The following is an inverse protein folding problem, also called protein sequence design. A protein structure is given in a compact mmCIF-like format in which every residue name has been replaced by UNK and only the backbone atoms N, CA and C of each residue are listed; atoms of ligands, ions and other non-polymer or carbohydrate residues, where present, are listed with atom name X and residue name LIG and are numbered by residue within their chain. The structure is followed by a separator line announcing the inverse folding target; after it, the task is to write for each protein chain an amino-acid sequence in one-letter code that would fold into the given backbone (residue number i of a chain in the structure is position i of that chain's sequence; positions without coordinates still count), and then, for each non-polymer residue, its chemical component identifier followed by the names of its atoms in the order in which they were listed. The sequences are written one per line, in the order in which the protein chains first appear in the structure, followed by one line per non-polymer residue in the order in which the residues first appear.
data_IF_119918616040
#
_entry.id   IF_119918616040
#
_cell.length_a   1.000
_cell.length_b   1.000
_cell.length_c   1.000
_cell.angle_alpha   90.00
_cell.angle_beta   90.00
_cell.angle_gamma   90.00
#
_symmetry.space_group_name_H-M   'P 1'
#
loop_
_entity.id
_entity.type
_entity.pdbx_description
1 polymer ?
#
# COMPACT_ATOMS: atom_id res chain seq x y z
N UNK A 1 0.99 -30.50 -34.20
CA UNK A 1 -0.21 -29.53 -34.06
C UNK A 1 0.07 -29.60 -32.57
N UNK A 2 0.33 -28.79 -32.15
CA UNK A 2 0.71 -28.36 -30.41
C UNK A 2 -0.79 -27.86 -29.79
N UNK A 3 -1.34 -27.80 -28.64
CA UNK A 3 -2.28 -26.76 -28.51
C UNK A 3 -2.12 -25.40 -27.83
N UNK A 4 -2.42 -24.44 -28.85
CA UNK A 4 -2.60 -23.24 -28.04
C UNK A 4 -2.88 -22.47 -26.83
N UNK A 5 -1.92 -22.55 -25.91
CA UNK A 5 -2.21 -22.04 -24.26
C UNK A 5 -2.68 -21.20 -24.41
N UNK A 6 -4.61 -20.68 -24.48
CA UNK A 6 -5.23 -19.33 -24.10
C UNK A 6 -4.23 -18.54 -23.40
N UNK A 7 -3.92 -17.42 -23.12
CA UNK A 7 -3.82 -16.25 -22.18
C UNK A 7 -4.24 -16.25 -21.05
N UNK A 8 -3.61 -16.97 -20.25
CA UNK A 8 -3.47 -16.41 -18.65
C UNK A 8 -2.98 -15.05 -18.39
N UNK A 9 -3.87 -14.61 -18.10
CA UNK A 9 -3.34 -13.17 -17.33
C UNK A 9 -3.16 -13.04 -16.30
N UNK A 10 -1.61 -13.33 -17.01
CA UNK A 10 -0.53 -13.49 -15.78
C UNK A 10 -1.13 -12.20 -14.66
N UNK A 11 -1.49 -12.67 -13.26
CA UNK A 11 -1.23 -11.62 -12.08
C UNK A 11 -0.09 -10.91 -12.15
N UNK A 12 -0.40 -9.47 -11.96
CA UNK A 12 1.27 -8.60 -11.63
C UNK A 12 1.83 -9.56 -10.45
N UNK A 13 3.38 -9.52 -10.38
CA UNK A 13 3.97 -10.15 -9.23
C UNK A 13 4.00 -9.83 -7.70
N UNK A 14 3.97 -8.13 -8.15
CA UNK A 14 4.03 -7.46 -6.76
C UNK A 14 2.53 -6.48 -6.83
N UNK A 15 2.43 -6.13 -5.59
CA UNK A 15 0.57 -5.44 -5.33
C UNK A 15 0.57 -4.65 -4.53
N UNK A 16 0.58 -3.15 -4.50
CA UNK A 16 0.83 -1.96 -3.22
C UNK A 16 -0.24 -1.98 -2.62
N UNK A 17 -0.19 -1.70 -1.31
CA UNK A 17 -1.00 -1.78 -0.20
C UNK A 17 -0.74 -0.13 0.49
N UNK A 18 -2.04 0.87 0.29
CA UNK A 18 -1.86 1.88 1.34
C UNK A 18 -2.53 1.59 3.03
N UNK A 19 -1.69 1.98 3.68
CA UNK A 19 -3.01 1.81 4.99
C UNK A 19 -3.48 3.55 5.25
N UNK A 20 -4.61 3.49 5.19
CA UNK A 20 -5.05 4.37 5.44
C UNK A 20 -6.30 4.51 6.07
N UNK A 21 -6.50 3.60 6.99
CA UNK A 21 -7.59 3.11 7.79
C UNK A 21 -7.06 3.94 9.54
N UNK A 22 -7.89 3.97 10.65
CA UNK A 22 -7.39 4.01 11.50
C UNK A 22 -7.87 5.37 12.85
N UNK A 23 -7.19 5.40 13.99
CA UNK A 23 -7.84 6.13 14.97
C UNK A 23 -7.56 7.53 14.79
N UNK A 24 -7.43 8.29 13.28
CA UNK A 24 -7.61 9.63 13.07
C UNK A 24 -9.15 10.12 12.46
N UNK A 25 -10.22 8.58 12.43
CA UNK A 25 -11.58 9.03 12.11
C UNK A 25 -12.08 9.50 14.17
N UNK A 26 -11.13 9.77 14.97
CA UNK A 26 -11.68 9.84 16.38
C UNK A 26 -11.08 11.36 16.75
N UNK A 27 -10.56 11.85 15.76
CA UNK A 27 -10.41 13.18 15.80
C UNK A 27 -11.11 13.89 14.94
N UNK A 28 -11.84 13.74 14.15
CA UNK A 28 -13.45 14.16 13.19
C UNK A 28 -13.24 14.47 11.77
N UNK A 29 -11.68 14.15 11.19
CA UNK A 29 -11.29 14.29 10.22
C UNK A 29 -10.50 13.26 10.24
N UNK A 30 -10.81 12.85 8.53
CA UNK A 30 -10.27 11.32 7.73
C UNK A 30 -8.35 12.20 7.60
N UNK A 31 -7.40 11.78 8.46
CA UNK A 31 -6.22 11.83 7.86
C UNK A 31 -5.69 11.39 7.26
N UNK A 32 -6.69 10.39 6.23
CA UNK A 32 -5.72 9.84 4.97
C UNK A 32 -5.63 11.33 3.69
N UNK A 33 -6.79 12.15 3.83
CA UNK A 33 -6.91 13.43 3.14
C UNK A 33 -6.07 14.59 3.96
N UNK A 34 -5.50 14.28 4.56
CA UNK A 34 -4.63 16.05 5.70
C UNK A 34 -3.67 16.22 4.24
N UNK A 35 -3.81 17.01 4.04
CA UNK A 35 -3.48 17.98 2.89
C UNK A 35 -1.84 18.47 3.34
N UNK A 36 -0.94 17.82 2.20
CA UNK A 36 0.32 18.48 2.14
C UNK A 36 0.14 19.61 0.72
N UNK A 37 1.10 20.29 0.59
CA UNK A 37 1.93 20.96 -0.54
C UNK A 37 1.90 20.04 -1.64
N UNK A 38 1.83 18.94 -1.71
CA UNK A 38 2.34 17.66 -2.95
C UNK A 38 0.85 17.26 -2.86
N UNK A 39 -0.31 17.71 -2.31
CA UNK A 39 -1.49 16.79 -2.38
C UNK A 39 -1.62 15.71 -0.86
N UNK A 40 -3.19 15.01 -0.79
CA UNK A 40 -3.42 14.57 0.14
C UNK A 40 -2.66 13.26 0.60
N UNK A 41 -2.14 12.97 1.93
CA UNK A 41 -1.59 11.93 2.47
C UNK A 41 -1.01 10.52 1.36
N UNK A 42 -2.28 9.80 1.79
CA UNK A 42 -2.62 8.54 1.24
C UNK A 42 -2.16 8.79 -0.70
N UNK A 43 -2.50 9.79 -1.33
CA UNK A 43 -2.87 10.10 -2.59
C UNK A 43 -1.05 10.11 -3.01
N UNK A 44 -0.28 10.57 -2.17
CA UNK A 44 1.24 10.76 -2.01
C UNK A 44 1.82 9.49 -2.23
N UNK A 45 1.47 8.33 -1.29
CA UNK A 45 1.74 6.91 -1.05
C UNK A 45 1.50 5.88 -2.71
N UNK A 46 -0.06 6.38 -2.48
CA UNK A 46 -0.19 5.54 -3.78
C UNK A 46 0.25 5.81 -5.14
N UNK A 47 1.12 7.35 -5.26
CA UNK A 47 1.55 7.94 -6.05
C UNK A 47 3.28 6.76 -6.28
N UNK A 48 3.97 7.23 -4.79
CA UNK A 48 5.10 6.74 -5.12
C UNK A 48 4.95 5.09 -5.58
N UNK A 49 4.00 4.37 -4.85
CA UNK A 49 3.96 2.76 -5.53
C UNK A 49 3.60 3.00 -6.65
N UNK A 50 2.54 3.42 -7.74
CA UNK A 50 3.08 3.65 -8.64
C UNK A 50 3.95 3.77 -9.62
N UNK A 51 4.95 4.43 -9.45
CA UNK A 51 5.88 5.23 -9.99
C UNK A 51 7.01 4.26 -9.31
N UNK A 52 7.11 3.68 -9.01
CA UNK A 52 7.49 2.02 -8.59
C UNK A 52 7.47 1.13 -9.28
N UNK A 53 6.22 1.01 -10.25
CA UNK A 53 6.07 0.45 -11.21
C UNK A 53 4.64 -1.13 -10.71
N UNK A 54 4.45 -0.35 -9.62
CA UNK A 54 3.60 -1.10 -8.51
C UNK A 54 2.31 -0.96 -9.33
N UNK A 55 1.64 -2.11 -9.61
CA UNK A 55 -0.22 -2.26 -10.08
C UNK A 55 -0.46 -3.66 -10.02
N UNK A 56 -1.77 -4.12 -9.15
CA UNK A 56 -2.69 -3.21 -8.50
C UNK A 56 -2.22 -2.28 -7.06
N UNK A 57 -3.05 -1.09 -6.75
CA UNK A 57 -2.68 -1.14 -5.82
C UNK A 57 -3.82 -0.64 -4.76
N UNK A 58 -4.36 -0.65 -3.55
CA UNK A 58 -5.25 -0.26 -3.12
C UNK A 58 -5.18 0.20 -1.67
N UNK A 59 -6.07 1.14 -1.34
CA UNK A 59 -6.40 1.61 -0.09
C UNK A 59 -6.86 0.57 0.88
N UNK A 60 -6.40 0.43 2.62
CA UNK A 60 -6.95 -0.44 3.86
C UNK A 60 -7.30 0.58 4.72
N UNK A 61 -8.88 0.34 4.78
CA UNK A 61 -9.41 1.05 5.88
C UNK A 61 -9.83 2.20 5.35
N UNK A 62 -9.41 3.16 3.92
CA UNK A 62 -10.03 3.75 3.52
C UNK A 62 -11.97 4.29 3.45
N UNK A 63 -12.25 5.83 4.09
CA UNK A 63 -13.29 5.73 3.34
C UNK A 63 -13.83 5.48 2.03
N UNK A 64 -15.41 5.41 1.54
CA UNK A 64 -15.83 5.66 0.27
C UNK A 64 -15.00 6.88 -0.37
N UNK A 65 -15.14 8.06 0.75
CA UNK A 65 -15.18 9.45 0.12
C UNK A 65 -13.61 9.20 -0.22
N UNK A 66 -12.49 8.82 0.30
CA UNK A 66 -11.24 8.92 0.28
C UNK A 66 -11.24 8.03 -1.10
N UNK A 67 -11.56 6.91 -1.25
CA UNK A 67 -11.11 6.29 -2.98
C UNK A 67 -11.92 6.55 -3.71
N UNK A 68 -13.02 7.69 -4.01
CA UNK A 68 -13.46 8.05 -4.61
C UNK A 68 -12.42 9.56 -4.86
N UNK A 69 -12.50 9.90 -4.31
CA UNK A 69 -11.44 11.53 -4.39
C UNK A 69 -10.07 10.97 -5.21
N UNK A 70 -9.41 9.47 -4.50
CA UNK A 70 -8.29 9.27 -5.31
C UNK A 70 -7.88 8.75 -6.43
N UNK A 71 -9.19 8.05 -6.72
CA UNK A 71 -9.32 6.81 -8.06
C UNK A 71 -9.14 5.91 -7.80
N UNK A 72 -9.09 5.25 -6.34
CA UNK A 72 -7.73 3.92 -5.99
C UNK A 72 -9.01 3.05 -5.35
N UNK A 73 -9.06 2.28 -5.50
CA UNK A 73 -9.99 0.85 -4.25
C UNK A 73 -9.72 0.90 -3.56
N UNK A 74 -10.66 0.45 -2.29
CA UNK A 74 -10.89 0.83 -0.90
C UNK A 74 -11.39 -1.05 -0.53
N UNK A 75 -10.61 -1.34 0.47
CA UNK A 75 -10.88 -2.27 1.03
C UNK A 75 -11.03 -2.20 2.57
N UNK A 76 -12.18 -2.48 3.44
CA UNK A 76 -12.22 -2.37 4.88
C UNK A 76 -11.29 -3.60 5.49
N UNK A 77 -11.06 -2.74 6.65
CA UNK A 77 -10.16 -3.36 7.81
C UNK A 77 -11.13 -4.78 7.88
N UNK A 78 -9.99 -5.68 8.24
CA UNK A 78 -10.82 -6.88 8.67
C UNK A 78 -10.88 -6.99 9.81
N UNK A 79 -9.93 -6.70 10.54
CA UNK A 79 -10.07 -6.72 11.91
C UNK A 79 -9.75 -5.00 12.77
N UNK A 80 -10.89 -4.37 12.88
CA UNK A 80 -11.05 -3.14 13.20
C UNK A 80 -10.66 -2.65 14.56
N UNK A 81 -9.94 -2.29 14.89
CA UNK A 81 -9.55 -1.71 15.77
C UNK A 81 -8.47 -2.41 16.66
N UNK A 82 -7.61 -3.45 15.76
CA UNK A 82 -6.63 -3.97 16.15
C UNK A 82 -5.01 -3.17 15.57
N UNK A 83 -5.28 -1.87 15.28
CA UNK A 83 -4.37 -1.12 14.40
C UNK A 83 -3.30 -2.10 13.92
N UNK A 84 -2.55 -0.92 13.18
CA UNK A 84 -1.61 -1.46 12.04
C UNK A 84 -1.26 -2.68 11.61
N UNK A 85 -1.18 -3.94 12.77
CA UNK A 85 -1.20 -5.43 12.60
C UNK A 85 -2.80 -5.49 11.84
N UNK A 86 -3.70 -5.05 12.30
CA UNK A 86 -4.87 -5.71 11.74
C UNK A 86 -4.93 -5.12 10.54
N UNK A 87 -4.97 -4.32 9.78
CA UNK A 87 -4.64 -3.37 8.24
C UNK A 87 -3.38 -4.23 7.94
N UNK A 88 -2.41 -5.05 8.08
CA UNK A 88 -1.44 -5.45 7.61
C UNK A 88 -1.96 -6.96 7.25
N UNK A 89 -2.81 -7.39 7.86
CA UNK A 89 -3.36 -8.90 7.90
C UNK A 89 -4.31 -8.23 7.04
N UNK A 90 -5.14 -7.63 6.62
CA UNK A 90 -5.82 -7.24 5.58
C UNK A 90 -5.31 -7.21 4.09
N UNK A 91 -4.11 -6.40 4.31
CA UNK A 91 -3.47 -5.72 2.98
C UNK A 91 -3.00 -7.35 2.83
N UNK A 92 -2.12 -8.33 3.42
CA UNK A 92 -1.95 -9.53 3.22
C UNK A 92 -2.79 -10.85 2.38
N UNK A 93 -4.01 -10.40 3.06
CA UNK A 93 -5.50 -11.21 2.50
C UNK A 93 -6.07 -10.68 1.49
N UNK A 94 -5.48 -9.62 1.13
CA UNK A 94 -5.95 -8.93 -0.58
C UNK A 94 -4.40 -9.45 -1.43
N UNK A 95 -3.58 -9.36 -0.68
CA UNK A 95 -2.60 -9.58 -1.52
C UNK A 95 -2.74 -11.23 -2.46
N UNK A 96 -3.51 -11.97 -1.26
CA UNK A 96 -3.14 -13.67 -1.42
C UNK A 96 -2.77 -14.37 -2.58
N UNK A 97 -2.88 -13.56 -3.76
CA UNK A 97 -2.36 -14.48 -5.01
C UNK A 97 -1.54 -13.34 -6.18
N UNK A 98 -0.96 -12.93 -5.41
CA UNK A 98 0.52 -12.13 -5.96
C UNK A 98 2.11 -12.55 -5.15
N UNK A 99 3.13 -12.24 -5.50
CA UNK A 99 4.20 -13.11 -5.29
C UNK A 99 5.01 -12.22 -4.06
N UNK A 100 4.52 -10.51 -4.14
CA UNK A 100 4.88 -9.59 -2.98
C UNK A 100 3.66 -8.55 -3.10
N UNK A 101 3.77 -7.95 -2.03
CA UNK A 101 2.59 -6.81 -1.25
C UNK A 101 3.96 -5.96 -0.77
N UNK A 102 3.43 -4.89 -1.19
CA UNK A 102 4.64 -3.42 -0.82
C UNK A 102 3.29 -2.80 0.33
N UNK A 103 3.73 -3.02 0.95
CA UNK A 103 3.11 -2.19 1.91
C UNK A 103 3.05 -0.78 3.01
N UNK A 104 2.63 0.53 2.71
CA UNK A 104 2.74 2.01 3.15
C UNK A 104 1.72 2.79 3.98
N UNK A 105 2.40 2.41 5.14
CA UNK A 105 1.50 3.61 5.68
C UNK A 105 1.48 5.07 5.39
N UNK A 106 0.05 5.89 5.26
CA UNK A 106 -0.29 7.04 4.83
C UNK A 106 0.59 8.15 4.96
N UNK A 107 1.14 8.22 6.43
CA UNK A 107 1.69 9.37 6.74
C UNK A 107 3.12 9.14 6.75
N UNK A 108 3.97 8.76 5.54
CA UNK A 108 4.85 8.92 5.40
C UNK A 108 5.09 9.43 3.84
N UNK A 109 5.02 10.61 3.90
CA UNK A 109 4.88 11.22 2.59
C UNK A 109 6.45 11.65 1.92
N UNK A 110 7.43 10.97 2.65
CA UNK A 110 8.84 11.29 2.37
C UNK A 110 9.08 9.73 1.60
N UNK A 111 8.43 9.03 1.99
CA UNK A 111 8.39 7.29 0.74
C UNK A 111 8.26 7.57 -0.68
N UNK A 112 9.42 7.80 -1.33
CA UNK A 112 9.28 7.76 -2.74
C UNK A 112 9.66 6.05 -3.63
N UNK A 113 9.57 6.16 -4.73
CA UNK A 113 9.44 4.95 -6.00
C UNK A 113 11.34 4.84 -5.43
N UNK A 114 12.52 5.41 -5.54
CA UNK A 114 13.59 5.07 -5.01
C UNK A 114 13.56 3.97 -3.98
N UNK A 115 13.11 4.63 -2.49
CA UNK A 115 13.10 4.07 -1.16
C UNK A 115 12.17 2.34 -1.70
N UNK A 116 10.96 2.49 -2.14
CA UNK A 116 10.48 0.99 -2.78
C UNK A 116 11.42 0.44 -3.49
N UNK A 117 11.47 0.87 -4.31
CA UNK A 117 12.90 0.14 -5.31
C UNK A 117 13.67 -0.46 -5.11
N UNK A 118 14.26 0.12 -4.04
CA UNK A 118 15.52 -0.43 -2.88
C UNK A 118 14.65 -1.51 -2.38
N UNK A 119 13.66 -1.38 -1.17
CA UNK A 119 13.40 -2.12 -0.63
C UNK A 119 12.82 -3.46 -1.67
N UNK A 120 12.48 -3.87 -2.62
CA UNK A 120 12.23 -4.74 -3.54
C UNK A 120 13.37 -5.53 -3.66
N UNK A 121 14.59 -4.66 -3.63
CA UNK A 121 15.65 -5.82 -4.21
C UNK A 121 16.18 -6.22 -2.91
N UNK A 122 16.32 -5.92 -2.26
CA UNK A 122 16.43 -6.59 -0.50
C UNK A 122 15.63 -7.38 -0.35
N UNK A 123 14.67 -7.91 -0.97
CA UNK A 123 13.87 -8.83 -0.51
C UNK A 123 13.94 -10.19 -1.13
N UNK A 124 14.85 -9.93 -2.25
CA UNK A 124 15.15 -11.34 -2.93
C UNK A 124 15.42 -12.76 -1.98
N UNK A 125 15.96 -12.45 -0.86
CA UNK A 125 16.63 -13.85 -0.36
C UNK A 125 15.70 -14.27 1.36
N UNK A 126 14.22 -13.01 1.32
CA UNK A 126 13.81 -13.59 2.99
C UNK A 126 12.22 -13.61 2.52
N UNK A 127 11.41 -13.92 3.40
CA UNK A 127 10.04 -13.22 3.75
C UNK A 127 9.86 -12.09 3.94
N UNK A 128 10.32 -11.31 4.93
CA UNK A 128 9.93 -9.48 5.15
C UNK A 128 11.41 -8.97 4.61
N UNK A 129 10.34 -7.95 4.35
CA UNK A 129 11.82 -6.67 3.96
C UNK A 129 11.69 -5.25 4.54
N UNK A 130 12.72 -4.45 5.35
CA UNK A 130 12.04 -3.25 5.93
C UNK A 130 13.11 -2.06 5.47
N UNK A 131 12.58 -1.19 4.97
CA UNK A 131 13.16 0.31 4.45
C UNK A 131 13.34 1.53 6.36
N UNK A 132 14.05 1.92 6.46
CA UNK A 132 14.35 2.64 8.23
C UNK A 132 14.76 4.16 7.04
N UNK A 133 14.00 5.28 7.36
CA UNK A 133 14.53 6.63 6.68
C UNK A 133 14.84 7.69 7.88
N UNK A 134 16.08 7.75 7.80
CA UNK A 134 16.80 8.71 9.03
C UNK A 134 17.56 7.59 10.01
N UNK A 135 18.50 7.57 10.21
CA UNK A 135 19.29 7.34 11.21
C UNK A 135 18.89 8.31 12.71
N UNK A 136 17.69 7.61 13.62
CA UNK A 136 18.02 7.70 15.20
C UNK A 136 18.44 6.94 15.71
N UNK A 137 20.00 6.60 16.16
CA UNK A 137 20.21 5.86 17.41
C UNK A 137 19.12 6.37 18.46
N UNK A 138 19.22 4.78 18.62
CA UNK A 138 17.77 5.12 20.42
C UNK A 138 18.56 6.22 21.37
#
# INVERSE_FOLDING_TARGET
MAPVRAGLSRRPPVAGAVLAGGASSRFGTDKSLASTPAGPLAGIAVQALRQAGIDPVVLIGASSEVSAKLGVPTVPDLMPGEGPLGALWTALRWASGVTRVVVIPCDMPHVDRSVIRALMSSGDNGSASVATMGQRPH
#
